data_IF_331221154755
#
_entry.id   IF_331221154755
#
_cell.length_a   1.000
_cell.length_b   1.000
_cell.length_c   1.000
_cell.angle_alpha   90.00
_cell.angle_beta   90.00
_cell.angle_gamma   90.00
#
_symmetry.space_group_name_H-M   'P 1'
#
loop_
_entity.id
_entity.type
_entity.pdbx_description
1 polymer ?
#
# COMPACT_ATOMS: atom_id res chain seq x y z
N UNK A 1 1.54 2.92 16.37
CA UNK A 1 1.07 2.81 15.15
C UNK A 1 0.72 4.22 14.23
N UNK A 2 1.64 3.96 13.35
CA UNK A 2 1.59 4.95 12.09
C UNK A 2 0.95 4.57 10.61
N UNK A 3 -0.35 3.85 11.15
CA UNK A 3 -1.28 3.25 9.57
C UNK A 3 -2.50 4.32 9.37
N UNK A 4 -2.91 5.26 10.51
CA UNK A 4 -3.52 5.98 10.41
C UNK A 4 -3.08 7.93 9.80
N UNK A 5 -2.02 7.77 9.69
CA UNK A 5 -1.67 9.14 9.59
C UNK A 5 -1.78 10.10 8.55
N UNK A 6 -3.07 9.52 7.06
CA UNK A 6 -3.33 10.16 6.25
C UNK A 6 -4.78 10.46 6.69
N UNK A 7 -5.38 9.51 7.26
CA UNK A 7 -6.87 9.71 7.93
C UNK A 7 -7.38 11.57 8.99
N UNK A 8 -6.14 11.53 9.63
CA UNK A 8 -6.07 12.84 10.41
C UNK A 8 -5.94 14.38 9.60
N UNK A 9 -6.97 13.84 8.63
CA UNK A 9 -7.37 15.71 7.65
C UNK A 9 -8.01 16.34 7.81
N UNK A 10 -8.31 17.36 7.67
CA UNK A 10 -9.72 18.14 7.69
C UNK A 10 -10.06 18.58 6.68
N UNK A 11 -9.96 17.66 5.48
CA UNK A 11 -10.03 18.35 3.84
C UNK A 11 -11.53 17.88 3.75
N UNK A 12 -11.91 18.16 2.41
CA UNK A 12 -13.32 17.81 1.75
C UNK A 12 -13.58 16.35 1.51
N UNK A 13 -12.32 15.14 1.31
CA UNK A 13 -12.43 14.66 1.18
C UNK A 13 -12.19 13.56 2.24
N UNK A 14 -11.54 14.09 3.44
CA UNK A 14 -11.87 13.45 4.53
C UNK A 14 -13.62 13.64 5.30
N UNK A 15 -14.41 14.08 5.03
CA UNK A 15 -15.65 14.67 5.20
C UNK A 15 -16.75 13.27 4.51
N UNK A 16 -16.32 12.99 2.82
CA UNK A 16 -16.63 12.38 2.93
C UNK A 16 -16.85 10.67 3.07
N UNK A 17 -18.50 10.49 2.62
CA UNK A 17 -18.64 8.82 2.98
C UNK A 17 -17.89 8.03 2.50
N UNK A 18 -17.33 7.21 2.97
CA UNK A 18 -16.05 6.16 2.61
C UNK A 18 -16.74 5.08 1.41
N UNK A 19 -17.97 5.02 1.36
CA UNK A 19 -18.77 4.37 0.47
C UNK A 19 -18.67 4.52 -1.05
N UNK A 20 -18.98 6.10 -0.97
CA UNK A 20 -19.34 6.94 -2.58
C UNK A 20 -17.69 6.96 -2.68
N UNK A 21 -16.06 6.75 -1.94
CA UNK A 21 -15.08 6.75 -2.16
C UNK A 21 -14.71 5.53 -2.71
N UNK A 22 -15.70 4.47 -2.19
CA UNK A 22 -15.03 2.85 -2.78
C UNK A 22 -15.89 2.74 -3.83
N UNK A 23 -16.94 3.33 -3.95
CA UNK A 23 -17.89 3.29 -5.49
C UNK A 23 -17.25 4.00 -6.64
N UNK A 24 -16.67 5.22 -6.16
CA UNK A 24 -15.68 5.44 -7.31
C UNK A 24 -14.64 5.37 -7.51
N UNK A 25 -13.83 4.57 -6.64
CA UNK A 25 -12.51 4.43 -6.70
C UNK A 25 -12.33 3.08 -7.69
N UNK A 26 -13.42 1.86 -7.45
CA UNK A 26 -13.24 0.92 -7.98
C UNK A 26 -13.54 0.79 -9.51
N UNK A 27 -14.71 1.81 -10.11
CA UNK A 27 -14.57 2.01 -11.61
C UNK A 27 -13.33 2.51 -12.15
N UNK A 28 -12.71 3.49 -11.52
CA UNK A 28 -11.71 4.41 -12.18
C UNK A 28 -10.16 4.08 -11.84
N UNK A 29 -9.66 2.65 -10.88
CA UNK A 29 -8.67 1.89 -11.52
C UNK A 29 -9.03 0.80 -12.52
N UNK A 30 -10.39 0.59 -12.42
CA UNK A 30 -10.08 -0.59 -13.32
C UNK A 30 -10.61 0.29 -14.70
N UNK A 31 -11.01 1.24 -15.10
CA UNK A 31 -10.77 2.12 -16.44
C UNK A 31 -9.23 2.36 -16.64
N UNK A 32 -8.76 2.76 -15.81
CA UNK A 32 -7.07 3.20 -16.21
C UNK A 32 -6.46 1.59 -16.18
N UNK A 33 -6.98 0.69 -15.54
CA UNK A 33 -6.19 -0.08 -15.70
C UNK A 33 -6.50 -0.96 -17.17
N UNK A 34 -8.05 -0.95 -17.74
CA UNK A 34 -7.97 -1.51 -19.51
C UNK A 34 -7.45 -0.12 -20.31
N UNK A 35 -7.47 0.82 -20.18
CA UNK A 35 -7.22 1.25 -21.33
C UNK A 35 -5.88 0.81 -21.64
N UNK A 36 -5.47 0.58 -23.28
CA UNK A 36 -4.16 0.35 -23.87
C UNK A 36 -3.11 1.54 -24.14
N UNK A 37 -3.86 2.67 -24.52
CA UNK A 37 -3.54 4.08 -24.80
C UNK A 37 -3.14 4.38 -24.04
N UNK A 38 -2.00 5.75 -24.15
CA UNK A 38 -0.89 6.15 -22.56
C UNK A 38 -2.06 7.81 -22.50
N UNK A 39 -2.41 8.01 -23.43
CA UNK A 39 -3.64 9.29 -23.12
C UNK A 39 -4.19 8.82 -21.87
N UNK A 40 -5.30 7.92 -21.83
CA UNK A 40 -5.85 7.66 -20.80
C UNK A 40 -5.48 7.89 -19.42
N UNK A 41 -4.25 6.87 -19.32
CA UNK A 41 -3.39 6.79 -17.50
C UNK A 41 -3.12 8.16 -17.82
N UNK A 42 -2.57 9.20 -19.03
CA UNK A 42 -1.60 10.57 -18.41
C UNK A 42 -3.05 11.18 -17.80
N UNK A 43 -4.37 11.08 -18.59
CA UNK A 43 -5.33 11.70 -18.19
C UNK A 43 -5.68 11.47 -16.13
N UNK A 44 -5.81 10.27 -16.30
CA UNK A 44 -6.13 9.87 -14.52
C UNK A 44 -4.83 10.55 -13.79
N UNK A 45 -3.92 10.25 -14.54
CA UNK A 45 -2.45 11.07 -13.60
C UNK A 45 -2.95 12.39 -13.10
N UNK A 46 -3.58 13.23 -13.69
CA UNK A 46 -3.62 14.11 -13.64
C UNK A 46 -5.23 14.86 -12.92
N UNK A 47 -5.84 13.70 -13.07
CA UNK A 47 -7.08 13.97 -11.88
C UNK A 47 -6.22 13.39 -10.51
N UNK A 48 -5.85 12.29 -10.70
CA UNK A 48 -5.49 11.65 -8.90
C UNK A 48 -4.41 12.92 -8.33
N UNK A 49 -3.85 13.58 -9.39
CA UNK A 49 -2.77 14.93 -8.40
C UNK A 49 -3.76 15.74 -8.28
N UNK A 50 -4.29 16.27 -9.28
CA UNK A 50 -5.36 17.02 -8.69
C UNK A 50 -5.92 16.96 -7.35
N UNK A 51 -6.91 15.92 -7.45
CA UNK A 51 -7.27 15.20 -6.30
C UNK A 51 -6.40 15.28 -4.70
N UNK A 52 -5.38 15.08 -4.80
CA UNK A 52 -4.18 15.04 -3.71
C UNK A 52 -4.04 16.99 -3.15
N UNK A 53 -4.03 17.56 -4.38
CA UNK A 53 -4.05 18.87 -3.92
C UNK A 53 -5.03 19.70 -3.47
N UNK A 54 -6.38 18.94 -3.61
CA UNK A 54 -7.50 19.42 -3.11
C UNK A 54 -7.54 18.42 -1.43
N UNK A 55 -7.14 17.30 -1.61
CA UNK A 55 -6.71 16.42 -0.24
C UNK A 55 -6.03 17.05 0.77
N UNK A 56 -4.97 18.13 0.56
CA UNK A 56 -4.30 18.81 1.71
C UNK A 56 -3.06 18.01 1.89
N UNK A 57 -2.51 17.04 1.31
CA UNK A 57 -2.15 15.64 1.63
C UNK A 57 -0.97 16.51 2.06
N UNK A 58 -0.02 16.31 2.73
CA UNK A 58 2.07 16.70 3.06
C UNK A 58 2.72 16.35 1.43
N UNK A 59 3.24 16.65 1.05
CA UNK A 59 4.45 16.50 -0.31
C UNK A 59 5.53 15.39 0.40
N UNK A 60 6.34 15.79 0.86
CA UNK A 60 6.98 15.13 1.76
C UNK A 60 6.55 13.52 2.13
N UNK A 61 5.60 13.12 2.84
CA UNK A 61 5.00 11.92 3.00
C UNK A 61 4.80 11.30 1.58
N UNK A 62 4.17 11.69 0.83
CA UNK A 62 3.67 11.46 -0.85
C UNK A 62 5.22 11.00 -1.40
N UNK A 63 6.34 11.75 -1.13
CA UNK A 63 7.60 11.46 -1.89
C UNK A 63 8.53 10.53 -1.48
N UNK A 64 8.25 9.99 0.00
CA UNK A 64 8.79 8.86 0.72
C UNK A 64 8.23 7.47 -0.40
N UNK A 65 7.12 7.85 -0.04
CA UNK A 65 5.83 6.57 -0.58
C UNK A 65 6.06 6.45 -2.26
N UNK A 66 5.68 7.31 -3.01
CA UNK A 66 6.58 7.69 -4.29
C UNK A 66 7.79 6.74 -5.04
N UNK A 67 9.01 6.98 -4.07
CA UNK A 67 10.22 6.81 -4.42
C UNK A 67 9.99 4.99 -4.35
N UNK A 68 8.96 4.09 -2.61
CA UNK A 68 9.18 2.92 -3.23
C UNK A 68 8.78 2.31 -4.19
N UNK A 69 7.72 3.15 -4.81
CA UNK A 69 6.98 2.33 -5.92
C UNK A 69 7.77 2.57 -7.23
N UNK A 70 8.33 3.65 -7.36
CA UNK A 70 9.00 3.93 -8.64
C UNK A 70 10.66 2.88 -8.60
N UNK A 71 10.97 2.97 -7.27
CA UNK A 71 12.07 1.46 -7.35
C UNK A 71 11.75 0.90 -7.81
N UNK A 72 10.02 0.09 -7.60
CA UNK A 72 9.91 -1.01 -8.21
C UNK A 72 9.86 -1.19 -9.55
N UNK A 73 9.22 0.18 -10.17
CA UNK A 73 8.78 0.50 -11.58
C UNK A 73 10.00 0.31 -12.13
N UNK A 74 11.62 0.99 -11.53
CA UNK A 74 12.69 0.92 -12.33
C UNK A 74 13.15 -0.51 -12.50
N UNK A 75 12.80 -1.44 -11.59
CA UNK A 75 13.08 -2.97 -12.13
C UNK A 75 12.80 -3.02 -13.20
N UNK A 76 11.13 -2.84 -13.52
CA UNK A 76 10.90 -3.33 -15.36
C UNK A 76 10.84 -2.11 -16.22
N UNK A 77 11.79 -1.14 -15.64
CA UNK A 77 11.92 -0.67 -16.57
C UNK A 77 13.22 -0.83 -17.39
N UNK A 78 13.90 -2.03 -16.17
CA UNK A 78 15.25 -2.61 -16.99
C UNK A 78 14.79 -4.03 -17.81
N UNK A 79 13.36 -4.69 -16.91
CA UNK A 79 13.22 -5.91 -17.68
C UNK A 79 12.74 -5.89 -18.88
N UNK A 80 11.23 -4.93 -18.77
CA UNK A 80 10.67 -5.14 -20.21
C UNK A 80 10.65 -4.81 -21.68
N UNK A 81 11.89 -3.33 -21.65
CA UNK A 81 12.73 -3.48 -22.91
C UNK A 81 13.35 -4.76 -23.76
N UNK A 82 13.70 -5.83 -22.24
CA UNK A 82 14.67 -6.95 -23.21
C UNK A 82 13.59 -7.66 -23.08
N UNK A 83 12.41 -8.23 -22.59
CA UNK A 83 12.16 -9.19 -22.47
C UNK A 83 10.77 -9.15 -23.39
N UNK A 84 10.41 -7.82 -24.13
CA UNK A 84 9.27 -8.07 -25.12
C UNK A 84 10.10 -8.03 -26.54
N UNK A 85 9.78 -9.13 -27.31
CA UNK A 85 9.79 -9.02 -28.83
C UNK A 85 9.11 -8.10 -29.53
N UNK A 86 9.93 -7.27 -30.33
CA UNK A 86 9.57 -6.56 -30.88
C UNK A 86 9.95 -5.43 -31.57
N UNK A 87 9.85 -4.35 -32.53
CA UNK A 87 11.09 -3.84 -33.15
C UNK A 87 11.80 -2.99 -32.40
N UNK A 88 13.49 -3.01 -32.90
CA UNK A 88 14.78 -2.70 -32.34
C UNK A 88 14.73 -1.20 -32.20
N UNK A 89 14.67 -0.33 -30.99
CA UNK A 89 14.83 1.29 -31.56
C UNK A 89 16.41 1.52 -31.01
N UNK A 90 17.13 0.43 -30.25
CA UNK A 90 18.27 1.02 -29.55
C UNK A 90 19.08 -0.27 -29.67
N UNK A 91 20.07 -0.15 -30.45
CA UNK A 91 20.91 -1.69 -29.88
C UNK A 91 22.10 -0.96 -29.24
N UNK A 92 22.44 -1.61 -28.46
CA UNK A 92 23.62 -1.42 -27.42
C UNK A 92 24.23 -2.68 -27.55
N UNK A 93 25.18 -3.00 -28.07
CA UNK A 93 26.09 -4.43 -28.04
C UNK A 93 25.70 -5.29 -28.25
N UNK A 94 24.39 -6.20 -27.76
CA UNK A 94 23.76 -7.06 -27.98
C UNK A 94 22.28 -7.44 -27.32
N UNK A 95 22.32 -6.25 -27.01
CA UNK A 95 20.74 -6.12 -26.47
C UNK A 95 19.89 -5.28 -27.24
N UNK A 96 19.12 -5.60 -27.91
CA UNK A 96 17.75 -5.27 -28.71
C UNK A 96 16.90 -4.73 -27.97
N UNK A 97 16.78 -3.01 -27.50
CA UNK A 97 15.44 -2.20 -26.72
C UNK A 97 14.44 -2.41 -27.29
N UNK A 98 13.40 -2.93 -27.14
CA UNK A 98 11.97 -2.82 -28.17
C UNK A 98 11.54 -1.48 -27.85
N UNK A 99 10.80 -0.63 -28.71
CA UNK A 99 9.86 0.47 -28.37
C UNK A 99 8.92 0.07 -27.81
N UNK A 100 8.27 -1.36 -28.20
CA UNK A 100 7.02 -1.96 -27.71
C UNK A 100 7.14 -2.04 -26.00
N UNK A 101 8.41 -2.32 -25.92
CA UNK A 101 8.51 -2.61 -24.10
C UNK A 101 8.84 -1.34 -23.36
N UNK A 102 9.66 -0.31 -23.87
CA UNK A 102 9.34 0.92 -23.58
C UNK A 102 7.90 1.72 -23.47
N UNK A 103 7.00 1.01 -24.31
CA UNK A 103 5.98 2.33 -24.54
C UNK A 103 5.04 1.49 -23.64
N UNK A 104 5.40 0.13 -23.04
CA UNK A 104 4.83 -0.80 -21.91
C UNK A 104 5.33 -0.28 -21.18
N UNK A 105 6.48 -0.29 -20.60
CA UNK A 105 6.91 0.46 -19.04
C UNK A 105 6.65 1.31 -18.76
N UNK A 106 6.37 2.41 -20.00
CA UNK A 106 5.85 3.85 -19.56
C UNK A 106 4.38 3.94 -19.01
N UNK A 107 3.57 3.12 -20.13
CA UNK A 107 1.90 2.84 -19.59
C UNK A 107 1.72 2.46 -18.36
N UNK A 108 2.88 1.28 -18.15
CA UNK A 108 2.62 0.51 -16.44
C UNK A 108 2.89 1.86 -15.68
N UNK A 109 3.83 2.55 -15.95
CA UNK A 109 4.35 3.78 -14.90
C UNK A 109 3.56 4.82 -14.71
N UNK A 110 2.52 5.15 -15.30
CA UNK A 110 1.27 6.57 -15.53
C UNK A 110 0.04 5.49 -14.93
N UNK A 111 0.16 4.32 -15.58
CA UNK A 111 -1.10 3.48 -14.53
C UNK A 111 -1.11 3.38 -13.36
N UNK A 112 0.47 2.68 -12.91
CA UNK A 112 0.63 2.82 -11.48
C UNK A 112 0.96 4.05 -10.51
N UNK A 113 1.26 5.06 -11.08
CA UNK A 113 1.31 6.39 -10.09
C UNK A 113 0.01 7.24 -10.15
N UNK A 114 -0.92 7.05 -11.12
CA UNK A 114 -1.98 7.34 -10.81
C UNK A 114 -2.94 6.52 -10.32
N UNK A 115 -3.16 4.97 -10.15
CA UNK A 115 -4.00 4.39 -9.17
C UNK A 115 -3.38 4.37 -7.94
N UNK A 116 -1.93 4.46 -7.82
CA UNK A 116 -1.25 5.03 -6.34
C UNK A 116 -1.75 6.30 -5.42
N UNK A 117 -1.44 7.40 -6.89
CA UNK A 117 -2.02 8.65 -5.99
C UNK A 117 -3.42 8.67 -6.02
N UNK A 118 -4.50 8.02 -6.25
CA UNK A 118 -6.08 8.22 -6.46
C UNK A 118 -5.99 7.08 -4.62
N UNK A 119 -5.63 6.09 -4.80
CA UNK A 119 -5.21 5.37 -3.76
C UNK A 119 -5.16 6.07 -2.04
N UNK A 120 -3.70 7.13 -2.34
CA UNK A 120 -3.83 7.78 -1.19
C UNK A 120 -4.49 9.02 -1.17
N UNK A 121 -5.26 9.44 -2.45
CA UNK A 121 -6.14 10.75 -2.37
C UNK A 121 -7.49 10.24 -1.42
N UNK A 122 -8.14 9.11 -2.19
CA UNK A 122 -9.41 8.22 -1.93
C UNK A 122 -9.72 7.80 -0.40
N UNK A 123 -8.72 6.71 -0.58
CA UNK A 123 -8.60 5.51 0.46
C UNK A 123 -7.72 6.21 1.32
N UNK A 124 -6.78 6.65 1.18
CA UNK A 124 -6.12 7.24 2.49
C UNK A 124 -6.46 8.27 3.43
N UNK A 125 -7.91 9.17 3.03
CA UNK A 125 -8.28 10.46 3.84
C UNK A 125 -9.52 9.48 4.60
N UNK A 126 -9.51 8.13 4.35
CA UNK A 126 -10.58 7.74 4.99
C UNK A 126 -9.97 6.90 6.24
N UNK A 127 -10.36 6.30 7.87
CA UNK A 127 -10.30 5.67 8.51
C UNK A 127 -10.22 3.95 8.27
N UNK A 128 -9.63 3.19 8.82
CA UNK A 128 -9.68 2.05 8.33
C UNK A 128 -11.04 1.18 8.81
N UNK A 129 -11.35 1.41 9.78
CA UNK A 129 -12.82 0.99 10.89
C UNK A 129 -13.86 1.66 9.40
N UNK A 130 -13.75 2.41 8.96
CA UNK A 130 -15.04 3.31 8.06
C UNK A 130 -14.78 2.52 6.83
N UNK A 131 -13.41 2.02 6.42
CA UNK A 131 -13.56 1.23 5.14
C UNK A 131 -14.09 0.20 5.21
N UNK A 132 -13.98 -0.82 6.39
CA UNK A 132 -14.90 -2.10 6.57
C UNK A 132 -16.31 -1.93 6.81
N UNK A 133 -16.48 -0.98 7.74
CA UNK A 133 -17.78 -0.53 7.33
C UNK A 133 -18.43 -0.47 5.86
N UNK A 134 -17.32 0.36 5.32
CA UNK A 134 -18.24 0.34 3.62
C UNK A 134 -18.44 -1.03 3.00
N UNK A 135 -17.25 -1.92 3.49
CA UNK A 135 -17.40 -2.99 2.89
C UNK A 135 -18.74 -4.10 3.34
N UNK A 136 -19.48 -3.73 4.39
CA UNK A 136 -20.80 -4.17 5.04
C UNK A 136 -22.04 -3.94 3.82
N UNK A 137 -21.91 -2.79 3.14
CA UNK A 137 -22.65 -2.52 2.22
C UNK A 137 -22.33 -2.75 0.91
N UNK A 138 -21.29 -3.58 0.78
CA UNK A 138 -21.32 -4.52 -0.57
C UNK A 138 -21.73 -6.19 -0.35
N UNK A 139 -22.58 -5.57 0.55
CA UNK A 139 -22.67 -7.38 0.88
C UNK A 139 -22.11 -8.39 0.90
N UNK A 140 -20.99 -8.26 1.83
CA UNK A 140 -19.64 -9.41 2.16
C UNK A 140 -19.97 -9.62 3.80
N UNK A 141 -19.95 -11.16 3.98
CA UNK A 141 -20.60 -11.73 4.72
C UNK A 141 -20.21 -11.34 6.09
N UNK A 142 -21.02 -10.86 7.17
CA UNK A 142 -20.82 -10.39 8.14
C UNK A 142 -19.78 -11.09 8.90
N UNK A 143 -19.55 -12.40 8.95
CA UNK A 143 -18.25 -13.35 9.32
C UNK A 143 -16.87 -12.29 9.14
N UNK A 144 -16.76 -12.49 8.12
CA UNK A 144 -15.59 -11.67 7.75
C UNK A 144 -15.68 -10.13 8.02
N UNK A 145 -16.12 -9.07 8.24
CA UNK A 145 -16.20 -8.16 9.02
C UNK A 145 -16.01 -8.34 10.09
N UNK A 146 -16.69 -8.82 11.00
CA UNK A 146 -16.45 -9.39 12.57
C UNK A 146 -15.16 -10.17 12.31
N UNK A 147 -14.63 -10.97 11.63
CA UNK A 147 -13.14 -11.30 11.82
C UNK A 147 -11.92 -10.19 11.68
N UNK A 148 -12.48 -9.63 10.57
CA UNK A 148 -11.56 -8.78 10.02
C UNK A 148 -11.49 -7.14 11.58
N UNK A 149 -12.14 -6.63 12.03
CA UNK A 149 -12.71 -5.92 13.38
C UNK A 149 -12.04 -6.55 14.41
N UNK A 150 -12.08 -8.11 14.43
CA UNK A 150 -11.26 -8.45 15.84
C UNK A 150 -9.64 -8.41 14.94
N UNK A 151 -9.01 -9.15 13.88
CA UNK A 151 -7.86 -8.87 13.61
C UNK A 151 -7.26 -7.22 13.87
N UNK A 152 -8.42 -6.06 13.55
CA UNK A 152 -7.64 -4.43 13.56
C UNK A 152 -7.98 -4.46 15.20
N UNK A 153 -8.20 -4.78 16.21
CA UNK A 153 -8.28 -4.69 17.53
C UNK A 153 -6.94 -5.31 18.02
N UNK A 154 -6.70 -6.60 17.92
CA UNK A 154 -5.81 -7.48 17.84
C UNK A 154 -4.25 -7.40 17.39
N UNK A 155 -4.47 -6.44 16.33
CA UNK A 155 -2.96 -5.86 16.10
C UNK A 155 -2.23 -4.63 16.49
N UNK A 156 -3.20 -4.01 17.25
CA UNK A 156 -3.50 -2.85 18.15
C UNK A 156 -2.31 -3.41 19.62
N UNK A 157 -3.04 -4.50 20.04
CA UNK A 157 -2.74 -5.52 21.09
C UNK A 157 -1.32 -5.92 21.42
N UNK A 158 -1.37 -6.86 20.00
CA UNK A 158 0.09 -7.29 19.78
C UNK A 158 1.14 -6.30 19.64
N UNK A 159 1.04 -4.99 19.13
CA UNK A 159 1.92 -4.12 18.63
C UNK A 159 2.31 -3.61 20.04
N UNK A 160 1.69 -3.44 21.17
CA UNK A 160 1.96 -3.47 22.51
C UNK A 160 2.20 -3.79 23.45
N UNK A 161 2.33 -5.48 23.33
CA UNK A 161 2.59 -6.53 23.48
C UNK A 161 4.42 -6.66 22.95
N UNK A 162 4.92 -6.85 21.75
CA UNK A 162 5.62 -6.72 21.06
C UNK A 162 6.69 -5.16 21.84
N UNK A 163 6.27 -4.21 21.81
CA UNK A 163 6.78 -2.70 22.47
C UNK A 163 7.42 -3.39 23.99
N UNK A 164 6.01 -3.94 24.95
CA UNK A 164 6.64 -4.38 26.27
C UNK A 164 7.32 -5.80 26.01
N UNK A 165 7.64 -6.32 25.03
CA UNK A 165 9.22 -7.85 25.02
C UNK A 165 9.88 -7.42 24.56
N UNK A 166 10.40 -6.06 23.45
CA UNK A 166 11.09 -5.14 23.14
C UNK A 166 11.66 -4.54 24.43
N UNK A 167 11.05 -4.12 25.12
CA UNK A 167 11.95 -3.45 26.52
C UNK A 167 11.95 -3.93 27.32
N UNK A 168 11.09 -5.24 27.78
CA UNK A 168 12.02 -5.98 28.66
C UNK A 168 13.04 -6.84 28.18
N UNK A 169 13.72 -7.53 26.85
CA UNK A 169 14.40 -7.58 25.89
C UNK A 169 15.75 -6.67 26.41
N UNK A 170 15.69 -5.50 25.84
CA UNK A 170 16.86 -4.40 26.41
C UNK A 170 17.21 -4.26 27.94
N UNK A 171 16.17 -4.35 28.77
CA UNK A 171 16.57 -4.31 30.08
C UNK A 171 17.81 -5.49 30.22
N UNK A 172 17.86 -6.59 29.91
CA UNK A 172 18.44 -7.58 29.86
C UNK A 172 19.80 -7.69 28.93
N UNK A 173 20.23 -6.17 28.31
CA UNK A 173 21.24 -6.16 27.80
C UNK A 173 21.41 -6.76 26.56
N UNK A 174 20.49 -7.72 25.66
CA UNK A 174 20.57 -8.13 24.49
C UNK A 174 20.08 -7.29 23.66
N UNK A 175 21.24 -7.45 22.69
CA UNK A 175 21.34 -6.68 21.40
C UNK A 175 20.82 -7.40 20.34
N UNK A 176 19.69 -6.77 19.92
CA UNK A 176 18.95 -8.01 18.73
C UNK A 176 19.72 -7.90 17.30
N UNK A 177 20.08 -8.87 17.17
CA UNK A 177 21.47 -8.78 15.69
C UNK A 177 20.79 -9.66 14.62
N UNK A 178 20.48 -9.59 13.56
CA UNK A 178 20.05 -10.76 11.76
C UNK A 178 20.42 -12.34 12.85
N UNK A 179 20.39 -12.61 13.39
CA UNK A 179 20.79 -13.50 14.08
C UNK A 179 19.38 -14.79 14.25
N UNK A 180 19.26 -16.36 14.12
CA UNK A 180 18.15 -17.03 14.31
C UNK A 180 18.28 -17.22 15.77
N UNK A 181 19.29 -16.85 16.60
CA UNK A 181 19.07 -16.56 18.02
C UNK A 181 18.07 -15.62 18.23
N UNK A 182 18.27 -14.43 17.61
CA UNK A 182 17.41 -13.63 18.14
C UNK A 182 16.22 -13.94 17.88
N UNK A 183 15.78 -14.41 16.62
CA UNK A 183 14.49 -14.89 16.53
C UNK A 183 13.98 -15.97 17.11
N UNK A 184 14.46 -16.47 18.10
CA UNK A 184 14.37 -17.79 19.27
C UNK A 184 13.97 -16.96 20.54
N UNK A 185 14.48 -15.57 20.90
CA UNK A 185 14.30 -15.28 21.88
C UNK A 185 13.52 -13.86 21.81
N UNK A 186 12.68 -13.67 20.63
CA UNK A 186 12.02 -12.39 20.22
C UNK A 186 10.25 -14.04 20.28
N UNK A 187 10.72 -14.79 20.11
CA UNK A 187 9.91 -15.61 20.02
C UNK A 187 8.81 -15.72 21.12
N UNK A 188 7.49 -15.46 21.20
CA UNK A 188 6.94 -15.44 22.69
C UNK A 188 6.69 -16.85 23.26
N UNK A 189 7.33 -16.48 24.75
CA UNK A 189 7.44 -17.23 25.62
C UNK A 189 5.82 -17.88 25.88
N UNK A 190 5.22 -19.28 25.69
CA UNK A 190 4.16 -19.83 26.01
C UNK A 190 4.47 -19.71 27.50
N UNK A 191 3.85 -18.81 28.05
CA UNK A 191 3.07 -19.04 29.58
C UNK A 191 2.20 -20.34 28.97
N UNK A 192 2.99 -21.44 29.76
CA UNK A 192 2.10 -22.34 30.28
C UNK A 192 1.18 -21.76 31.70
N UNK A 193 0.23 -22.27 31.07
CA UNK A 193 -0.52 -21.92 32.40
C UNK A 193 -0.35 -22.56 33.87
N UNK A 194 -0.05 -22.37 35.07
CA UNK A 194 0.40 -23.04 36.01
C UNK A 194 -1.19 -22.65 36.90
N UNK A 195 -2.39 -23.09 36.09
CA UNK A 195 -3.65 -23.08 37.40
C UNK A 195 -4.43 -23.78 37.22
N UNK A 196 -4.07 -25.36 36.86
CA UNK A 196 -4.75 -26.17 36.89
C UNK A 196 -5.05 -27.52 37.82
N UNK A 197 -4.35 -27.27 39.47
CA UNK A 197 -4.34 -27.58 39.98
C UNK A 197 -4.19 -27.27 41.58
N UNK A 198 -6.01 -26.61 41.84
CA UNK A 198 -6.47 -26.75 43.19
C UNK A 198 -7.59 -26.71 43.20
#
# INVERSE_FOLDING_TARGET
MHLEEFAEGSSFLHRLDPRVKLITFLPYVFTIASMRDINGPLAGLFISASLITFAGIGFRKLLGRLVVINTFIFVLWIFLPFSSPGHPVFSIFSLTASREGVLYALSITLKANAIFLATIAILGTSEVNSLAHALVHFKMPDKLIYLFFFFYRYISVLHEEYGRLKNAIAIRSFQPGTNIHTYRTIRIPRRYDSREEL
#
